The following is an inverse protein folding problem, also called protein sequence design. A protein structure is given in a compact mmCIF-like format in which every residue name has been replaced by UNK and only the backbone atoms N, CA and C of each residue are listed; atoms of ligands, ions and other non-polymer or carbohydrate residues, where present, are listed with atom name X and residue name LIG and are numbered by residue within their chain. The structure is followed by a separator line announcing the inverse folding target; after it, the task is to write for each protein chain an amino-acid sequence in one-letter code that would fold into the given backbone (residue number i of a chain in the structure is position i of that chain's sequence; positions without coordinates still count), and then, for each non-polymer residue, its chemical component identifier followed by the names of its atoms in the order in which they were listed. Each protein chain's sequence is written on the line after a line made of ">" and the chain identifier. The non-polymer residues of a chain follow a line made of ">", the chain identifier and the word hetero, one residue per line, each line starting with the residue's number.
data_IF_054095002280
#
_entry.id   IF_054095002280
#
_cell.length_a   1.000
_cell.length_b   1.000
_cell.length_c   1.000
_cell.angle_alpha   90.00
_cell.angle_beta   90.00
_cell.angle_gamma   90.00
#
_symmetry.space_group_name_H-M   'P 1'
#
loop_
_entity.id
_entity.type
_entity.pdbx_description
1 polymer ?
#
# COMPACT_ATOMS: atom_id res chain seq x y z
N UNK A 1 9.56 -10.88 -1.54
CA UNK A 1 10.21 -9.81 -1.04
C UNK A 1 10.78 -8.97 -2.18
N UNK A 2 11.28 -9.70 -3.03
CA UNK A 2 12.22 -8.58 -4.42
C UNK A 2 11.41 -7.99 -5.31
N UNK A 3 9.81 -8.93 -5.67
CA UNK A 3 9.14 -8.72 -6.72
C UNK A 3 7.98 -7.46 -6.58
N UNK A 4 7.82 -7.40 -5.19
CA UNK A 4 7.15 -6.57 -5.00
C UNK A 4 7.62 -4.88 -5.07
N UNK A 5 8.79 -5.02 -4.35
CA UNK A 5 10.00 -3.64 -4.21
C UNK A 5 9.86 -3.20 -6.07
N UNK A 6 10.18 -3.85 -6.97
CA UNK A 6 10.21 -4.13 -8.53
C UNK A 6 8.44 -3.70 -9.15
N UNK A 7 7.72 -4.03 -8.45
CA UNK A 7 6.53 -3.88 -8.62
C UNK A 7 5.78 -2.42 -7.81
N UNK A 8 6.94 -1.86 -7.15
CA UNK A 8 6.33 -0.53 -6.21
C UNK A 8 6.98 0.55 -7.23
N UNK A 9 7.64 0.19 -7.50
CA UNK A 9 8.86 1.20 -8.46
C UNK A 9 8.30 1.13 -9.93
N UNK A 10 7.30 -0.07 -10.40
CA UNK A 10 6.74 0.35 -11.53
C UNK A 10 4.92 1.07 -11.56
N UNK A 11 4.83 1.00 -10.64
CA UNK A 11 3.63 1.40 -10.11
C UNK A 11 3.65 2.73 -9.82
N UNK A 12 5.44 3.54 -9.40
CA UNK A 12 5.90 4.57 -9.33
C UNK A 12 6.04 5.39 -10.51
N UNK A 13 7.01 4.47 -11.38
CA UNK A 13 8.07 5.36 -11.98
C UNK A 13 7.96 5.03 -13.48
N UNK A 14 7.03 3.75 -13.55
CA UNK A 14 6.19 3.72 -15.48
C UNK A 14 4.95 4.33 -15.65
N UNK A 15 5.02 5.64 -15.94
CA UNK A 15 4.01 6.81 -16.09
C UNK A 15 3.39 6.51 -17.69
N UNK A 16 4.05 5.67 -18.98
CA UNK A 16 3.45 5.58 -19.86
C UNK A 16 2.26 4.41 -20.12
N UNK A 17 2.00 3.42 -19.04
CA UNK A 17 1.33 2.29 -19.10
C UNK A 17 0.65 3.13 -18.00
N UNK A 18 -1.59 2.66 -18.53
CA UNK A 18 -2.19 2.56 -17.65
C UNK A 18 -2.57 1.30 -16.56
N UNK A 19 -2.33 1.08 -15.35
CA UNK A 19 -2.45 0.39 -14.50
C UNK A 19 -4.24 0.08 -14.53
N UNK A 20 -4.58 -1.13 -14.52
CA UNK A 20 -6.24 -1.33 -14.82
C UNK A 20 -6.72 -1.59 -14.00
N UNK A 21 -7.93 -1.24 -13.23
CA UNK A 21 -8.72 -1.56 -11.73
C UNK A 21 -8.47 -2.62 -11.35
N UNK A 22 -8.69 -4.08 -12.11
CA UNK A 22 -8.27 -5.01 -11.43
C UNK A 22 -6.87 -5.82 -11.47
N UNK A 23 -5.63 -5.00 -12.13
CA UNK A 23 -4.53 -5.20 -11.56
C UNK A 23 -4.29 -4.46 -10.13
N UNK A 24 -4.66 -3.37 -10.13
CA UNK A 24 -4.63 -2.21 -8.51
C UNK A 24 -5.34 -3.01 -7.43
N UNK A 25 -6.76 -4.16 -7.62
CA UNK A 25 -7.16 -4.49 -6.65
C UNK A 25 -6.35 -5.75 -6.66
N UNK A 26 -5.63 -6.36 -7.29
CA UNK A 26 -5.03 -7.06 -6.88
C UNK A 26 -3.46 -7.12 -6.19
N UNK A 27 -3.44 -6.15 -6.44
CA UNK A 27 -2.15 -5.32 -5.96
C UNK A 27 -2.45 -4.48 -4.37
N UNK A 28 -3.63 -4.08 -3.78
CA UNK A 28 -4.34 -3.96 -2.86
C UNK A 28 -4.41 -5.16 -1.96
N UNK A 29 -5.12 -6.13 -2.53
CA UNK A 29 -5.13 -7.04 -1.81
C UNK A 29 -3.93 -7.77 -1.00
N UNK A 30 -2.84 -7.87 -1.97
CA UNK A 30 -1.40 -8.22 -1.34
C UNK A 30 -1.16 -7.01 -0.22
N UNK A 31 -1.42 -6.00 -0.20
CA UNK A 31 -0.95 -4.69 0.46
C UNK A 31 -1.24 -4.85 1.86
N UNK A 32 -2.99 -5.67 1.59
CA UNK A 32 -3.86 -5.95 3.04
C UNK A 32 -3.10 -7.23 3.70
N UNK A 33 -3.21 -8.36 2.93
CA UNK A 33 -1.98 -9.24 3.42
C UNK A 33 -0.63 -8.51 3.90
N UNK A 34 -0.06 -8.03 3.82
CA UNK A 34 1.61 -7.93 4.02
C UNK A 34 0.88 -6.64 5.22
N UNK A 35 0.04 -6.11 5.40
CA UNK A 35 0.10 -5.55 6.64
C UNK A 35 -0.45 -6.03 7.71
N UNK A 36 -0.75 -7.27 7.79
CA UNK A 36 -0.72 -7.75 8.83
C UNK A 36 0.19 -8.53 9.58
N UNK A 37 1.12 -8.49 8.59
CA UNK A 37 2.96 -9.25 8.41
C UNK A 37 3.78 -8.10 9.11
N UNK A 38 4.18 -8.30 10.22
CA UNK A 38 5.57 -7.57 10.78
C UNK A 38 6.90 -7.33 10.31
N UNK A 39 6.92 -8.81 9.49
CA UNK A 39 8.25 -8.42 8.10
C UNK A 39 8.17 -8.09 6.89
N UNK A 40 6.47 -7.89 6.55
CA UNK A 40 6.22 -7.24 5.36
C UNK A 40 5.34 -5.82 5.09
N UNK A 41 5.13 -5.48 6.04
CA UNK A 41 4.20 -4.37 6.42
C UNK A 41 4.90 -2.99 5.92
N UNK A 42 6.29 -2.92 5.71
CA UNK A 42 7.23 -1.84 5.49
C UNK A 42 6.69 -1.81 3.84
N UNK A 43 6.83 -3.23 3.21
CA UNK A 43 6.73 -3.26 1.57
C UNK A 43 4.94 -2.55 1.25
N UNK A 44 4.24 -3.10 2.35
CA UNK A 44 2.52 -2.14 1.91
C UNK A 44 2.58 -1.18 1.74
N UNK A 45 3.58 -0.79 3.09
CA UNK A 45 3.35 0.61 2.61
C UNK A 45 4.00 1.55 2.17
N UNK A 46 4.53 1.07 1.44
CA UNK A 46 5.43 1.65 0.14
C UNK A 46 4.75 1.29 -1.06
N UNK A 47 3.67 0.28 -1.64
CA UNK A 47 3.29 -0.28 -2.56
C UNK A 47 2.44 1.07 -2.53
N UNK A 48 1.63 1.19 -1.37
CA UNK A 48 -0.01 2.41 -1.07
C UNK A 48 0.47 4.03 -1.52
N UNK A 49 1.26 4.10 -0.53
CA UNK A 49 2.45 5.57 -1.19
C UNK A 49 2.64 5.71 -2.48
N UNK A 50 3.33 4.33 -3.61
CA UNK A 50 3.10 4.89 -4.71
C UNK A 50 1.61 4.80 -5.62
N UNK A 51 1.02 4.00 -5.05
CA UNK A 51 -0.68 3.75 -5.49
C UNK A 51 -1.35 5.50 -5.11
N UNK A 52 -0.80 6.18 -4.36
CA UNK A 52 -1.42 7.10 -3.56
C UNK A 52 -0.91 8.53 -4.51
N UNK A 53 0.50 8.35 -5.03
CA UNK A 53 1.50 9.46 -5.76
C UNK A 53 0.91 9.08 -6.72
N UNK A 54 0.40 8.52 -7.70
CA UNK A 54 -0.44 8.54 -8.72
C UNK A 54 -1.53 8.60 -8.74
N UNK A 55 -1.92 9.01 -7.81
CA UNK A 55 -3.54 9.38 -7.77
C UNK A 55 -4.78 8.45 -8.24
N UNK A 56 -4.59 6.96 -8.35
CA UNK A 56 -5.27 5.98 -8.51
C UNK A 56 -6.64 5.87 -7.24
N UNK A 57 -7.68 5.59 -8.05
CA UNK A 57 -9.10 5.84 -7.55
C UNK A 57 -9.68 4.62 -7.53
N UNK A 58 -9.90 3.36 -6.66
CA UNK A 58 -10.72 2.30 -6.93
C UNK A 58 -11.29 2.37 -5.24
N UNK A 59 -12.38 2.10 -5.24
CA UNK A 59 -13.25 1.89 -3.53
C UNK A 59 -12.29 0.62 -2.84
N UNK A 60 -11.32 -0.52 -3.72
CA UNK A 60 -10.58 -1.25 -2.16
C UNK A 60 -9.24 -0.14 -1.89
N UNK A 61 -9.04 1.18 -2.62
CA UNK A 61 -7.82 1.88 -1.92
C UNK A 61 -8.55 2.45 -0.87
N UNK A 62 -9.74 2.66 -0.76
CA UNK A 62 -10.70 3.45 0.61
C UNK A 62 -10.77 2.37 1.66
N UNK A 63 -10.61 1.03 1.79
CA UNK A 63 -11.03 0.18 2.55
C UNK A 63 -9.17 -0.35 2.80
N UNK A 64 -8.52 -0.13 2.12
CA UNK A 64 -6.50 -0.13 2.82
C UNK A 64 -6.26 0.96 2.96
N UNK A 65 -7.16 2.59 3.40
CA UNK A 65 -6.54 3.71 4.27
C UNK A 65 -7.15 3.61 5.14
N UNK A 66 -8.76 3.33 5.16
CA UNK A 66 -9.46 3.24 6.80
C UNK A 66 -8.91 2.08 7.59
N UNK A 67 -7.85 1.20 7.43
CA UNK A 67 -7.22 -0.06 7.41
C UNK A 67 -5.79 1.03 8.46
N UNK A 68 -5.94 1.63 7.66
CA UNK A 68 -4.12 2.08 7.46
C UNK A 68 -4.48 3.50 8.87
N UNK A 69 -5.55 4.23 8.60
CA UNK A 69 -6.02 4.68 9.71
C UNK A 69 -6.50 4.36 11.46
N UNK A 70 -7.09 3.22 11.45
CA UNK A 70 -7.31 2.66 12.48
C UNK A 70 -5.38 2.27 13.18
N UNK A 71 -4.60 1.18 12.56
CA UNK A 71 -3.57 1.25 12.95
C UNK A 71 -2.89 2.23 13.10
N UNK A 72 -2.79 3.33 12.65
CA UNK A 72 -1.94 4.30 13.06
C UNK A 72 -2.51 5.00 14.45
N UNK A 73 -3.97 4.41 15.28
CA UNK A 73 -4.18 4.65 16.08
C UNK A 73 -3.57 3.49 17.50
N UNK A 74 -3.84 2.05 16.89
CA UNK A 74 -4.29 1.15 17.44
C UNK A 74 -2.59 -0.05 17.25
N UNK A 75 -1.98 0.48 16.30
CA UNK A 75 -0.79 -0.73 16.46
C UNK A 75 -0.25 -0.65 17.80
N UNK A 76 0.66 -1.74 17.98
CA UNK A 76 1.28 -1.56 19.30
C UNK A 76 2.71 -0.92 19.06
N UNK A 77 3.40 -0.99 17.88
CA UNK A 77 4.43 -0.45 17.44
C UNK A 77 4.56 0.80 16.95
N UNK A 78 5.05 1.71 17.79
CA UNK A 78 5.12 3.33 17.57
C UNK A 78 5.99 3.60 16.32
N UNK A 79 6.08 2.66 15.69
CA UNK A 79 6.98 2.88 14.10
C UNK A 79 6.43 2.70 13.27
N UNK A 80 4.91 1.53 13.34
CA UNK A 80 4.02 1.13 12.29
C UNK A 80 2.80 2.45 13.10
N UNK A 81 2.48 3.16 14.03
CA UNK A 81 1.95 4.09 13.92
C UNK A 81 2.26 5.24 12.83
N UNK A 82 3.36 5.67 13.16
CA UNK A 82 4.10 6.57 12.31
C UNK A 82 4.29 6.19 11.00
N UNK A 83 4.27 4.88 10.51
CA UNK A 83 4.48 5.19 9.45
C UNK A 83 3.22 4.64 8.41
N UNK A 84 1.67 4.93 9.26
CA UNK A 84 0.21 4.70 8.53
C UNK A 84 -0.20 6.25 9.19
N UNK A 85 0.64 6.92 9.29
CA UNK A 85 -0.06 8.33 9.42
C UNK A 85 1.05 8.73 8.58
N UNK A 86 2.37 8.59 8.26
CA UNK A 86 2.55 9.07 6.93
C UNK A 86 2.40 8.56 5.17
N UNK A 87 1.58 7.63 5.45
CA UNK A 87 0.98 7.25 3.98
C UNK A 87 -0.48 8.08 3.90
#
# INVERSE_FOLDING_TARGET
>A
SMCFKAVTVLVRDVTYYDITDSQLQVLLTYCEEDLYSYSRQSTAFNLVKAILSRKLDIPQLHQVIDRLFEMSITANSANIRLQSRQV
#
